data_IF_591365515102
#
_entry.id   IF_591365515102
#
_cell.length_a   1.000
_cell.length_b   1.000
_cell.length_c   1.000
_cell.angle_alpha   90.00
_cell.angle_beta   90.00
_cell.angle_gamma   90.00
#
_symmetry.space_group_name_H-M   'P 1'
#
loop_
_entity.id
_entity.type
_entity.pdbx_description
1 polymer ?
#
# COMPACT_ATOMS: atom_id res chain seq x y z
N UNK A 1 -8.93 -3.53 -16.72
CA UNK A 1 -8.37 -2.51 -15.92
C UNK A 1 -6.64 -3.12 -15.25
N UNK A 2 -6.05 -1.48 -14.91
CA UNK A 2 -4.58 -1.96 -15.47
C UNK A 2 -4.41 -2.92 -13.78
N UNK A 3 -3.55 -4.39 -13.50
CA UNK A 3 -3.48 -4.79 -12.34
C UNK A 3 -2.58 -4.09 -11.48
N UNK A 4 -2.71 -4.44 -10.06
CA UNK A 4 -1.66 -3.73 -8.76
C UNK A 4 -0.05 -4.14 -9.55
N UNK A 5 -0.33 -5.12 -9.84
CA UNK A 5 1.19 -5.72 -10.23
C UNK A 5 1.47 -5.13 -11.59
N UNK A 6 0.73 -4.42 -12.62
CA UNK A 6 1.46 -4.04 -13.76
C UNK A 6 1.77 -2.70 -12.92
N UNK A 7 1.14 -1.46 -12.55
CA UNK A 7 1.02 -1.21 -12.06
C UNK A 7 2.47 -0.62 -10.70
N UNK A 8 3.29 -1.69 -10.63
CA UNK A 8 4.11 -2.01 -9.60
C UNK A 8 5.46 -2.06 -10.79
N UNK A 9 5.10 -3.06 -11.73
CA UNK A 9 6.36 -3.05 -13.05
C UNK A 9 6.68 -1.74 -13.36
N UNK A 10 5.50 -1.37 -14.08
CA UNK A 10 5.67 0.23 -14.91
C UNK A 10 6.61 1.51 -14.28
N UNK A 11 6.06 1.13 -12.59
CA UNK A 11 7.21 2.41 -12.04
C UNK A 11 8.32 1.89 -11.08
N UNK A 12 8.53 0.23 -11.60
CA UNK A 12 9.63 -0.27 -11.09
C UNK A 12 11.00 0.72 -11.30
N UNK A 13 11.76 0.95 -10.15
CA UNK A 13 13.26 1.33 -10.35
C UNK A 13 14.01 0.90 -9.15
N UNK A 14 14.95 0.04 -9.20
CA UNK A 14 16.31 -0.49 -8.54
C UNK A 14 16.77 0.41 -7.73
N UNK A 15 16.87 0.18 -6.43
CA UNK A 15 17.02 1.23 -5.09
C UNK A 15 18.62 1.09 -5.67
N UNK A 16 19.37 -0.17 -6.08
CA UNK A 16 21.10 -0.45 -6.31
C UNK A 16 21.49 0.41 -7.08
N UNK A 17 20.65 -0.17 -8.57
CA UNK A 17 21.28 0.45 -9.97
C UNK A 17 20.41 0.98 -10.38
N UNK A 18 19.46 1.56 -9.98
CA UNK A 18 18.61 2.54 -10.67
C UNK A 18 18.16 1.62 -12.54
N UNK A 19 18.62 0.16 -12.32
CA UNK A 19 17.58 -0.22 -13.76
C UNK A 19 16.28 -0.21 -13.28
N UNK A 20 15.54 -0.28 -14.68
CA UNK A 20 14.53 -0.66 -14.57
C UNK A 20 13.63 -1.74 -15.14
N UNK A 21 14.53 -2.96 -15.68
CA UNK A 21 14.08 -3.83 -15.78
C UNK A 21 13.92 -5.03 -14.78
N UNK A 22 13.19 -5.86 -14.27
CA UNK A 22 12.62 -6.05 -13.07
C UNK A 22 12.06 -8.01 -13.99
N UNK A 23 12.19 -8.76 -12.74
CA UNK A 23 11.59 -10.48 -13.43
C UNK A 23 10.37 -10.16 -11.51
N UNK A 24 9.36 -10.74 -12.10
CA UNK A 24 8.03 -10.08 -10.99
C UNK A 24 7.82 -12.47 -10.88
N UNK A 25 7.33 -12.72 -9.52
CA UNK A 25 6.69 -13.87 -8.52
C UNK A 25 5.65 -13.18 -8.37
N UNK A 26 4.66 -13.51 -8.37
CA UNK A 26 3.37 -14.02 -7.48
C UNK A 26 3.39 -15.37 -6.44
N UNK A 27 3.34 -14.89 -5.05
CA UNK A 27 3.35 -15.87 -3.82
C UNK A 27 2.14 -16.18 -3.19
N UNK A 28 1.67 -17.08 -2.95
CA UNK A 28 0.45 -16.84 -1.94
C UNK A 28 1.22 -17.66 -0.14
N UNK A 29 1.27 -17.32 0.80
CA UNK A 29 1.67 -17.74 1.96
C UNK A 29 0.69 -18.16 2.55
N UNK A 30 0.98 -19.51 2.92
CA UNK A 30 -0.39 -20.47 3.96
C UNK A 30 0.04 -19.88 5.52
N UNK A 31 -1.57 -19.56 6.20
CA UNK A 31 -1.27 -18.83 7.36
C UNK A 31 -0.23 -20.74 8.09
N UNK A 32 0.60 -20.04 8.81
CA UNK A 32 1.38 -20.72 9.67
C UNK A 32 2.49 -21.20 9.36
N UNK A 33 3.33 -21.04 7.87
CA UNK A 33 4.47 -20.89 7.77
C UNK A 33 5.51 -20.15 8.17
N UNK A 34 6.80 -20.77 7.87
CA UNK A 34 7.89 -19.68 8.37
C UNK A 34 8.22 -18.53 7.47
N UNK A 35 7.70 -18.78 6.63
CA UNK A 35 7.40 -17.23 5.57
C UNK A 35 6.76 -16.21 6.22
N UNK A 36 5.78 -16.78 6.64
CA UNK A 36 4.47 -15.75 7.40
C UNK A 36 5.54 -15.06 8.94
N UNK A 37 5.85 -16.18 9.39
CA UNK A 37 6.86 -15.93 10.38
C UNK A 37 7.91 -14.49 10.04
N UNK A 38 8.78 -14.75 9.01
CA UNK A 38 9.73 -13.71 8.57
C UNK A 38 9.17 -12.57 7.89
N UNK A 39 7.92 -12.44 7.10
CA UNK A 39 7.26 -11.49 6.70
C UNK A 39 6.10 -10.77 7.48
N UNK A 40 6.11 -11.88 8.32
CA UNK A 40 4.33 -10.90 9.69
C UNK A 40 5.43 -10.38 10.92
N UNK A 41 6.17 -10.51 11.33
CA UNK A 41 7.12 -10.01 12.65
C UNK A 41 7.16 -8.63 12.89
N UNK A 42 6.44 -7.94 11.57
CA UNK A 42 5.91 -6.56 12.40
C UNK A 42 4.67 -5.91 12.65
N UNK A 43 3.44 -6.93 12.55
CA UNK A 43 2.47 -6.10 13.51
C UNK A 43 1.43 -7.05 13.71
N UNK A 44 0.93 -7.50 14.85
CA UNK A 44 -0.40 -7.64 14.49
C UNK A 44 -0.34 -9.51 14.68
N UNK A 45 -0.32 -10.27 16.31
CA UNK A 45 -1.05 -11.22 16.49
C UNK A 45 -2.55 -10.78 15.76
N UNK A 46 -3.31 -11.37 14.65
CA UNK A 46 -4.26 -11.69 14.30
C UNK A 46 -4.49 -12.50 15.01
N UNK A 47 -6.06 -12.19 16.40
CA UNK A 47 -6.22 -12.67 17.13
C UNK A 47 -6.60 -14.04 16.82
N UNK A 48 -6.63 -15.19 17.20
CA UNK A 48 -7.15 -16.40 16.77
C UNK A 48 -8.35 -16.43 17.16
N UNK A 49 -9.20 -15.73 16.43
CA UNK A 49 -10.42 -16.00 16.53
C UNK A 49 -11.19 -17.12 15.90
N UNK A 50 -11.79 -18.03 16.79
CA UNK A 50 -11.64 -19.46 16.31
C UNK A 50 -12.58 -19.75 15.26
N UNK A 51 -12.64 -21.02 14.78
CA UNK A 51 -13.13 -21.19 13.64
C UNK A 51 -14.75 -21.64 13.80
N UNK A 52 -15.71 -20.49 13.53
CA UNK A 52 -17.14 -20.68 13.22
C UNK A 52 -17.36 -20.80 11.72
N UNK A 53 -18.27 -21.66 11.29
CA UNK A 53 -18.13 -22.64 10.16
C UNK A 53 -18.71 -21.83 8.73
N UNK A 54 -18.45 -20.71 8.80
CA UNK A 54 -19.71 -20.01 7.51
C UNK A 54 -18.62 -18.54 6.75
N UNK A 55 -17.44 -18.60 7.16
CA UNK A 55 -16.69 -17.88 5.97
C UNK A 55 -15.67 -18.75 5.26
N UNK A 56 -15.55 -17.99 3.93
CA UNK A 56 -15.18 -18.80 2.88
C UNK A 56 -13.62 -18.47 3.04
N UNK A 57 -12.83 -19.48 2.86
CA UNK A 57 -11.46 -19.62 3.13
C UNK A 57 -10.37 -18.42 2.84
N UNK A 58 -9.99 -17.35 3.95
CA UNK A 58 -8.96 -16.35 3.70
C UNK A 58 -8.60 -16.52 2.96
N UNK A 59 -8.30 -15.00 1.89
CA UNK A 59 -7.27 -15.55 0.71
C UNK A 59 -5.73 -15.20 1.79
N UNK A 60 -5.06 -16.65 1.60
CA UNK A 60 -3.85 -16.29 2.40
C UNK A 60 -2.89 -15.33 1.92
N UNK A 61 -2.29 -14.67 3.01
CA UNK A 61 -1.85 -13.09 2.18
C UNK A 61 -0.71 -13.52 0.95
N UNK A 62 -0.66 -12.78 -0.11
CA UNK A 62 -0.54 -12.88 -1.37
C UNK A 62 0.62 -11.45 -1.48
N UNK A 63 1.96 -12.04 -2.01
CA UNK A 63 3.01 -11.28 -1.98
C UNK A 63 3.62 -11.41 -3.23
N UNK A 64 4.27 -10.24 -3.96
CA UNK A 64 4.78 -10.19 -5.04
C UNK A 64 6.16 -9.58 -4.76
N UNK A 65 7.12 -10.77 -5.10
CA UNK A 65 9.00 -10.69 -5.46
C UNK A 65 9.07 -9.94 -6.52
N UNK A 66 9.88 -8.72 -6.55
CA UNK A 66 10.15 -8.25 -7.72
C UNK A 66 11.44 -8.18 -7.65
N UNK A 67 12.24 -8.81 -8.42
CA UNK A 67 13.74 -8.79 -8.71
C UNK A 67 14.15 -7.84 -9.55
N UNK A 68 15.53 -7.24 -9.59
CA UNK A 68 16.28 -6.43 -10.39
C UNK A 68 16.79 -7.30 -11.75
N UNK A 69 16.33 -7.17 -13.17
CA UNK A 69 17.01 -8.27 -14.19
C UNK A 69 18.48 -7.76 -14.39
N UNK A 70 18.88 -6.68 -13.55
CA UNK A 70 20.55 -6.70 -13.84
C UNK A 70 21.74 -7.26 -12.48
N UNK A 71 21.20 -6.47 -11.09
CA UNK A 71 21.98 -6.69 -10.19
C UNK A 71 21.02 -7.68 -9.39
N UNK A 72 20.17 -8.33 -9.69
CA UNK A 72 19.43 -9.14 -8.63
C UNK A 72 19.13 -8.72 -6.99
N UNK A 73 18.92 -7.66 -6.92
CA UNK A 73 18.16 -7.04 -6.07
C UNK A 73 16.48 -7.49 -5.75
N UNK A 74 16.35 -7.93 -4.78
CA UNK A 74 14.40 -8.36 -4.89
C UNK A 74 14.09 -7.63 -3.82
N UNK A 75 13.09 -6.99 -4.35
CA UNK A 75 12.15 -6.48 -3.17
C UNK A 75 10.57 -7.23 -3.10
N UNK A 76 9.78 -7.24 -1.93
CA UNK A 76 8.97 -7.71 -1.47
C UNK A 76 7.42 -7.07 -0.80
N UNK A 77 6.95 -7.15 -1.79
CA UNK A 77 5.44 -6.47 -2.04
C UNK A 77 4.17 -7.27 -1.35
N UNK A 78 3.38 -6.29 -0.31
CA UNK A 78 2.00 -6.95 0.30
C UNK A 78 0.75 -6.80 -0.72
N UNK A 79 0.44 -7.25 -1.74
CA UNK A 79 -0.38 -7.39 -2.37
C UNK A 79 -1.87 -6.56 -1.73
N UNK A 80 -2.27 -6.93 -0.68
CA UNK A 80 -3.24 -6.45 0.03
C UNK A 80 -2.96 -4.97 0.56
N UNK A 81 -1.71 -4.89 0.79
CA UNK A 81 -1.28 -3.57 1.43
C UNK A 81 -1.39 -2.49 0.13
N UNK A 82 -0.87 -2.42 -1.03
CA UNK A 82 -0.96 -2.30 -2.13
C UNK A 82 -2.12 -1.75 -2.46
N UNK A 83 -3.30 -2.59 -2.33
CA UNK A 83 -4.62 -2.41 -3.28
C UNK A 83 -5.51 -2.19 -2.20
N UNK A 84 -5.15 -1.46 -1.01
CA UNK A 84 -5.78 -0.81 0.00
C UNK A 84 -5.58 0.57 -0.33
N UNK A 85 -4.01 0.86 -0.64
CA UNK A 85 -3.11 2.20 -0.77
C UNK A 85 -4.17 2.93 -2.64
N UNK A 86 -4.32 1.58 -3.03
CA UNK A 86 -4.70 2.50 -4.00
C UNK A 86 -5.78 3.09 -3.84
N UNK A 87 -7.03 1.99 -3.17
CA UNK A 87 -8.31 2.90 -2.58
C UNK A 87 -8.31 3.72 -1.64
N UNK A 88 -7.16 4.34 -1.09
CA UNK A 88 -7.08 5.16 -0.44
C UNK A 88 -6.83 6.66 -1.44
N UNK A 89 -6.12 6.10 -2.23
CA UNK A 89 -5.83 7.39 -3.11
C UNK A 89 -6.85 7.93 -3.91
N UNK A 90 -7.66 6.97 -4.12
CA UNK A 90 -8.68 7.00 -4.78
C UNK A 90 -9.83 7.99 -4.05
N UNK A 91 -9.75 7.68 -2.64
CA UNK A 91 -10.96 8.24 -1.39
C UNK A 91 -10.81 9.56 -1.51
N UNK A 92 -9.53 10.03 -1.26
CA UNK A 92 -8.87 11.25 -0.75
C UNK A 92 -8.83 12.28 -2.42
N UNK A 93 -9.53 12.37 -3.73
CA UNK A 93 -9.89 13.56 -4.70
C UNK A 93 -11.64 13.85 -4.50
N UNK A 94 -11.49 14.32 -3.07
CA UNK A 94 -12.76 15.16 -3.12
C UNK A 94 -12.13 16.74 -3.23
N UNK A 95 -12.51 17.36 -4.21
CA UNK A 95 -11.85 19.04 -4.02
C UNK A 95 -12.24 19.54 -2.86
N UNK A 96 -11.85 19.84 -1.87
CA UNK A 96 -12.60 20.84 -0.91
C UNK A 96 -11.91 22.42 -1.19
N UNK A 97 -13.52 22.68 -2.10
CA UNK A 97 -13.81 23.95 -2.45
C UNK A 97 -13.03 25.00 -0.57
N UNK A 98 -11.70 25.91 -1.64
CA UNK A 98 -11.25 26.91 -0.32
C UNK A 98 -12.10 27.75 0.18
N UNK A 99 -12.77 27.77 1.41
CA UNK A 99 -14.21 28.52 1.33
C UNK A 99 -13.59 30.29 1.36
N UNK A 100 -13.79 30.85 0.88
CA UNK A 100 -13.87 32.60 -0.11
C UNK A 100 -13.40 33.07 1.74
N UNK A 101 -11.69 33.53 1.54
CA UNK A 101 -11.49 34.20 2.80
C UNK A 101 -12.44 35.39 3.22
N UNK A 102 -12.58 35.65 4.66
CA UNK A 102 -13.58 36.10 5.20
C UNK A 102 -12.98 37.29 5.31
N UNK A 103 -13.26 38.36 5.15
CA UNK A 103 -12.85 39.73 4.79
C UNK A 103 -12.72 40.55 6.23
N UNK A 104 -12.18 40.75 7.66
CA UNK A 104 -12.64 41.58 8.54
C UNK A 104 -12.28 42.92 7.74
N UNK A 105 -13.81 43.80 7.96
CA UNK A 105 -13.59 44.82 7.85
C UNK A 105 -13.15 45.48 9.22
N UNK A 106 -12.36 45.92 9.66
CA UNK A 106 -12.19 46.91 10.99
C UNK A 106 -12.15 48.54 10.58
N UNK A 107 -13.20 48.56 11.18
CA UNK A 107 -13.73 50.18 11.23
C UNK A 107 -12.85 50.08 12.86
N UNK A 108 -11.96 51.38 12.66
CA UNK A 108 -11.26 52.05 14.12
C UNK A 108 -10.62 53.19 13.90
N UNK A 109 -11.74 54.11 14.21
CA UNK A 109 -11.56 55.40 14.66
C UNK A 109 -11.47 55.50 16.07
N UNK A 110 -11.35 56.71 16.72
CA UNK A 110 -10.34 57.25 17.07
C UNK A 110 -10.09 57.74 18.68
N UNK A 111 -8.92 57.46 19.69
CA UNK A 111 -9.04 57.81 21.14
C UNK A 111 -8.80 59.13 20.94
N UNK A 112 -9.56 60.25 21.30
CA UNK A 112 -8.38 61.81 22.30
C UNK A 112 -8.61 61.96 23.67
#
# INVERSE_FOLDING_TARGET
MASVVDALIENFQCSKCRNRTCVTREVSVSKGGLLNEILGRGGRRVSNHEANSENPPDPGDKYLYVTCGLCGYTEVYSLAIAAYARERKAAVVKPQEKPAALRIVGDRPAVR
#
